data_IF_078542434492
#
_entry.id   IF_078542434492
#
_cell.length_a   1.000
_cell.length_b   1.000
_cell.length_c   1.000
_cell.angle_alpha   90.00
_cell.angle_beta   90.00
_cell.angle_gamma   90.00
#
_symmetry.space_group_name_H-M   'P 1'
#
loop_
_entity.id
_entity.type
_entity.pdbx_description
1 polymer ?
#
# COMPACT_ATOMS: atom_id res chain seq x y z
N UNK A 1 -7.55 34.33 -4.78
CA UNK A 1 -8.13 33.02 -4.84
C UNK A 1 -6.89 33.15 -6.29
N UNK A 2 -5.98 31.85 -6.75
CA UNK A 2 -5.50 32.17 -7.26
C UNK A 2 -6.51 31.13 -8.70
N UNK A 3 -6.61 31.24 -9.93
CA UNK A 3 -7.39 30.61 -11.04
C UNK A 3 -6.03 30.34 -12.47
N UNK A 4 -6.20 29.63 -13.03
CA UNK A 4 -5.60 29.21 -14.57
C UNK A 4 -6.90 29.51 -15.38
N UNK A 5 -6.26 30.34 -16.48
CA UNK A 5 -7.31 30.48 -17.77
C UNK A 5 -7.43 29.26 -18.82
N UNK A 6 -8.44 28.77 -18.86
CA UNK A 6 -8.58 28.11 -20.00
C UNK A 6 -9.51 28.68 -21.51
N UNK A 7 -9.68 28.37 -22.73
CA UNK A 7 -10.46 28.92 -23.55
C UNK A 7 -11.60 28.48 -23.79
N UNK A 8 -12.58 29.94 -23.73
CA UNK A 8 -13.75 29.39 -23.98
C UNK A 8 -14.12 28.69 -25.20
N UNK A 9 -13.66 28.97 -26.07
CA UNK A 9 -13.90 28.14 -27.19
C UNK A 9 -13.18 26.98 -27.04
N UNK A 10 -14.31 25.76 -27.76
CA UNK A 10 -14.00 24.35 -27.79
C UNK A 10 -12.78 24.34 -28.55
N UNK A 11 -12.00 23.08 -28.38
CA UNK A 11 -11.36 22.86 -29.24
C UNK A 11 -11.20 21.37 -29.49
N UNK A 12 -10.48 20.89 -30.34
CA UNK A 12 -10.72 19.36 -30.82
C UNK A 12 -11.93 18.47 -31.24
N UNK A 13 -12.24 17.27 -30.75
CA UNK A 13 -13.53 16.74 -31.71
C UNK A 13 -14.86 17.80 -31.04
N UNK A 14 -15.73 17.77 -32.06
CA UNK A 14 -16.98 18.22 -31.63
C UNK A 14 -17.01 19.77 -31.20
N UNK A 15 -16.02 20.83 -31.83
CA UNK A 15 -15.79 22.29 -31.72
C UNK A 15 -16.21 22.97 -33.45
N UNK A 16 -17.22 22.42 -34.11
CA UNK A 16 -17.67 23.08 -34.74
C UNK A 16 -18.97 23.52 -34.45
N UNK A 17 -19.36 24.67 -35.06
CA UNK A 17 -20.80 24.99 -34.95
C UNK A 17 -21.47 23.71 -35.25
N UNK A 18 -21.39 23.21 -36.75
CA UNK A 18 -22.32 21.71 -36.73
C UNK A 18 -22.50 20.90 -36.07
N UNK A 19 -20.95 20.74 -35.21
CA UNK A 19 -22.09 19.66 -34.23
C UNK A 19 -23.09 20.06 -32.93
N UNK A 20 -22.88 21.07 -32.70
CA UNK A 20 -23.49 21.86 -31.80
C UNK A 20 -24.29 23.28 -31.52
N UNK A 21 -25.15 23.36 -33.08
CA UNK A 21 -25.50 24.59 -33.59
C UNK A 21 -25.63 25.68 -32.42
N UNK A 22 -26.95 25.75 -31.10
CA UNK A 22 -27.17 25.96 -30.47
C UNK A 22 -25.77 26.58 -29.29
N UNK A 23 -24.58 26.14 -29.45
CA UNK A 23 -23.67 26.69 -29.03
C UNK A 23 -22.68 28.12 -29.76
N UNK A 24 -23.17 28.32 -31.15
CA UNK A 24 -22.62 29.52 -31.38
C UNK A 24 -23.57 30.25 -31.47
N UNK A 25 -22.72 31.66 -30.89
CA UNK A 25 -23.83 32.66 -30.25
C UNK A 25 -22.83 34.26 -29.88
N UNK A 26 -23.31 35.56 -30.10
CA UNK A 26 -22.25 36.26 -30.26
C UNK A 26 -22.26 36.44 -28.26
N UNK A 27 -21.15 37.12 -27.78
CA UNK A 27 -21.06 37.41 -26.52
C UNK A 27 -20.47 38.36 -26.36
N UNK A 28 -20.73 39.58 -25.48
CA UNK A 28 -20.34 41.05 -25.53
C UNK A 28 -19.23 41.33 -24.76
N UNK A 29 -17.70 41.67 -25.26
CA UNK A 29 -17.14 42.01 -24.82
C UNK A 29 -17.27 43.53 -24.00
N UNK A 30 -15.84 43.58 -23.38
CA UNK A 30 -16.12 45.09 -22.12
C UNK A 30 -16.23 46.61 -22.96
N UNK A 31 -15.74 46.52 -24.30
CA UNK A 31 -15.83 47.75 -25.28
C UNK A 31 -17.13 47.68 -25.91
N UNK A 32 -18.11 46.62 -25.87
CA UNK A 32 -19.44 46.72 -26.57
C UNK A 32 -18.87 45.53 -27.94
N UNK A 33 -17.94 45.18 -28.36
CA UNK A 33 -17.42 44.23 -29.58
C UNK A 33 -18.43 43.08 -29.75
N UNK A 34 -19.01 42.40 -30.29
CA UNK A 34 -19.83 41.28 -30.45
C UNK A 34 -18.61 40.23 -30.53
N UNK A 35 -18.52 39.02 -29.81
CA UNK A 35 -17.29 38.28 -30.09
C UNK A 35 -18.20 36.63 -30.56
N UNK A 36 -17.18 36.24 -31.74
CA UNK A 36 -18.42 35.06 -32.09
C UNK A 36 -17.24 33.75 -31.59
N UNK A 37 -17.55 32.39 -31.42
CA UNK A 37 -16.46 31.03 -31.29
C UNK A 37 -15.52 30.76 -32.51
N UNK A 38 -15.14 31.74 -33.35
CA UNK A 38 -14.32 31.67 -34.47
C UNK A 38 -13.36 30.33 -34.34
N UNK A 39 -12.67 29.03 -35.21
CA UNK A 39 -11.53 28.41 -35.34
C UNK A 39 -11.21 29.07 -36.28
N UNK A 40 -9.52 28.88 -36.25
CA UNK A 40 -9.03 28.90 -37.52
C UNK A 40 -8.26 27.50 -37.19
N UNK A 41 -8.56 27.12 -38.53
CA UNK A 41 -7.97 25.89 -39.57
C UNK A 41 -6.70 26.11 -39.99
N UNK A 42 -5.61 25.36 -40.05
CA UNK A 42 -4.16 25.44 -41.00
C UNK A 42 -5.27 24.34 -42.40
N UNK A 43 -4.46 24.69 -43.50
CA UNK A 43 -4.97 24.03 -44.63
C UNK A 43 -3.82 22.98 -44.63
N UNK A 44 -4.23 21.57 -44.66
CA UNK A 44 -3.34 20.82 -44.72
C UNK A 44 -2.64 20.13 -45.82
N UNK A 45 -2.64 20.94 -46.80
CA UNK A 45 -2.34 20.97 -48.22
C UNK A 45 -1.04 22.34 -48.69
N UNK A 46 -1.68 23.79 -47.57
CA UNK A 46 -0.93 24.54 -47.66
C UNK A 46 -1.18 25.47 -45.97
N UNK A 47 0.24 24.95 -45.26
CA UNK A 47 -0.05 25.38 -44.12
C UNK A 47 0.37 26.64 -43.70
N UNK A 48 0.38 27.65 -44.55
CA UNK A 48 0.28 29.07 -44.55
C UNK A 48 -0.80 29.45 -44.85
N UNK A 49 -1.96 29.37 -45.21
CA UNK A 49 -3.17 29.39 -45.28
C UNK A 49 -4.14 28.78 -44.21
N UNK A 50 -4.60 30.17 -43.28
CA UNK A 50 -5.47 30.06 -42.44
C UNK A 50 -6.70 30.50 -42.55
N UNK A 51 -7.97 29.18 -42.50
CA UNK A 51 -9.09 29.89 -42.86
C UNK A 51 -9.80 30.29 -41.59
N UNK A 52 -10.97 31.18 -41.05
CA UNK A 52 -11.53 30.87 -40.41
C UNK A 52 -12.96 30.37 -40.30
N UNK A 53 -13.25 29.11 -39.61
CA UNK A 53 -14.29 28.40 -39.77
C UNK A 53 -15.22 29.21 -38.17
N UNK A 54 -16.44 28.50 -38.16
CA UNK A 54 -17.10 28.58 -37.08
C UNK A 54 -17.19 27.94 -35.98
N UNK A 55 -16.96 28.05 -34.59
CA UNK A 55 -16.97 26.87 -33.88
C UNK A 55 -17.92 27.06 -33.07
N UNK A 56 -17.52 26.68 -31.96
CA UNK A 56 -18.81 26.80 -30.34
C UNK A 56 -18.58 27.19 -29.22
N UNK A 57 -19.03 27.73 -28.36
CA UNK A 57 -18.51 27.80 -26.89
C UNK A 57 -18.74 26.83 -26.39
N UNK A 58 -18.30 26.36 -25.10
CA UNK A 58 -18.24 25.42 -24.07
C UNK A 58 -19.72 25.59 -23.36
N UNK A 59 -19.93 26.56 -22.87
CA UNK A 59 -21.29 26.51 -22.55
C UNK A 59 -22.30 27.37 -22.95
N UNK A 60 -23.45 27.08 -22.68
CA UNK A 60 -24.76 27.59 -23.55
C UNK A 60 -24.81 29.26 -22.75
N UNK A 61 -25.78 29.81 -23.96
CA UNK A 61 -25.98 31.14 -23.66
C UNK A 61 -26.03 31.72 -22.36
N UNK A 62 -27.34 30.77 -21.55
CA UNK A 62 -27.62 31.56 -19.97
C UNK A 62 -26.68 31.01 -18.96
N UNK A 63 -25.83 30.27 -19.02
CA UNK A 63 -24.90 29.81 -17.99
C UNK A 63 -23.92 30.66 -18.79
N UNK A 64 -23.47 31.13 -19.63
CA UNK A 64 -22.22 31.88 -20.28
C UNK A 64 -22.63 33.18 -19.78
N UNK A 65 -23.87 34.05 -20.06
CA UNK A 65 -24.85 35.32 -19.34
C UNK A 65 -23.98 35.27 -17.45
N UNK A 66 -24.39 34.11 -16.92
CA UNK A 66 -24.45 33.55 -15.59
C UNK A 66 -22.52 33.84 -14.94
N UNK A 67 -22.16 33.21 -16.25
CA UNK A 67 -20.20 33.06 -15.43
C UNK A 67 -19.87 34.64 -15.98
N UNK A 68 -20.09 35.00 -17.04
CA UNK A 68 -19.83 36.65 -17.35
C UNK A 68 -19.94 37.67 -16.26
N UNK A 69 -21.06 37.26 -15.91
CA UNK A 69 -21.83 38.37 -14.73
C UNK A 69 -21.05 37.99 -13.08
N UNK A 70 -21.04 37.39 -12.95
CA UNK A 70 -19.80 36.36 -11.92
C UNK A 70 -18.56 36.70 -11.71
N UNK A 71 -18.02 37.10 -13.40
CA UNK A 71 -16.23 37.67 -13.09
C UNK A 71 -15.55 36.27 -13.93
N UNK A 72 -16.25 35.14 -13.65
CA UNK A 72 -15.46 33.98 -14.21
C UNK A 72 -15.01 33.73 -15.65
N UNK A 73 -15.40 34.98 -16.51
CA UNK A 73 -15.18 35.44 -18.30
C UNK A 73 -14.09 36.46 -18.21
N UNK A 74 -12.77 35.91 -18.48
CA UNK A 74 -11.62 36.91 -18.62
C UNK A 74 -11.63 37.19 -20.25
N UNK A 75 -11.58 38.74 -20.08
CA UNK A 75 -11.68 38.82 -22.00
C UNK A 75 -10.43 39.87 -22.28
N UNK A 76 -9.26 39.03 -23.34
CA UNK A 76 -8.00 39.19 -23.31
C UNK A 76 -8.23 40.09 -24.11
N UNK A 77 -7.68 41.30 -24.89
CA UNK A 77 -7.42 42.49 -26.51
C UNK A 77 -6.12 41.45 -26.71
N UNK A 78 -6.35 40.85 -27.99
CA UNK A 78 -4.94 40.67 -28.76
C UNK A 78 -4.32 42.11 -29.67
N UNK A 79 -3.47 41.84 -29.99
CA UNK A 79 -2.47 42.97 -31.08
C UNK A 79 -2.98 43.15 -31.67
N UNK A 80 -4.16 42.50 -32.64
CA UNK A 80 -4.77 42.82 -33.97
C UNK A 80 -6.05 43.16 -33.64
N UNK A 81 -6.97 43.73 -32.12
CA UNK A 81 -7.76 44.27 -31.64
C UNK A 81 -8.57 43.56 -31.32
N UNK A 82 -8.76 42.15 -31.73
CA UNK A 82 -9.68 41.06 -31.33
C UNK A 82 -9.52 41.06 -30.20
N UNK A 83 -10.75 40.16 -29.80
CA UNK A 83 -11.13 39.98 -28.45
C UNK A 83 -11.36 38.22 -28.19
N UNK A 84 -10.42 37.64 -27.22
CA UNK A 84 -10.50 36.32 -26.65
C UNK A 84 -11.14 36.02 -25.33
N UNK A 85 -12.42 35.63 -24.97
CA UNK A 85 -12.40 35.05 -23.80
C UNK A 85 -11.78 33.72 -23.48
N UNK A 86 -11.73 33.79 -22.16
CA UNK A 86 -11.23 32.39 -21.10
C UNK A 86 -11.84 32.53 -20.07
N UNK A 87 -12.06 31.22 -19.94
CA UNK A 87 -12.80 30.94 -18.73
C UNK A 87 -11.57 31.23 -17.60
N UNK A 88 -11.95 31.67 -15.96
CA UNK A 88 -11.46 31.17 -15.41
C UNK A 88 -11.29 30.34 -13.97
N UNK A 89 -11.09 28.81 -14.03
CA UNK A 89 -10.99 28.08 -13.08
C UNK A 89 -10.06 28.31 -11.95
N UNK A 90 -11.09 28.20 -10.73
CA UNK A 90 -9.87 29.00 -9.43
C UNK A 90 -9.55 27.45 -8.74
N UNK A 91 -8.12 27.60 -7.91
CA UNK A 91 -8.03 26.24 -7.40
C UNK A 91 -9.38 26.33 -6.23
N UNK A 92 -8.80 25.13 -5.61
CA UNK A 92 -10.12 24.42 -4.67
C UNK A 92 -9.89 25.29 -3.78
N UNK A 93 -10.83 25.32 -2.51
CA UNK A 93 -10.60 26.31 -1.38
C UNK A 93 -10.10 24.73 -0.57
N UNK A 94 -9.18 25.47 0.41
CA UNK A 94 -8.79 24.58 1.12
C UNK A 94 -9.84 23.78 2.18
N UNK A 95 -9.57 22.29 1.81
CA UNK A 95 -9.92 21.72 2.08
C UNK A 95 -11.21 20.64 1.29
N UNK A 96 -11.36 21.55 -0.26
CA UNK A 96 -11.78 20.88 -1.37
C UNK A 96 -10.75 20.20 -2.39
N UNK A 97 -11.04 19.03 -2.27
CA UNK A 97 -10.11 18.20 -3.36
C UNK A 97 -11.21 18.14 -4.49
N UNK A 98 -10.21 18.66 -5.80
CA UNK A 98 -10.94 18.03 -6.81
C UNK A 98 -10.30 16.70 -7.58
N UNK A 99 -11.37 15.48 -6.44
CA UNK A 99 -11.37 14.77 -7.40
C UNK A 99 -11.79 14.55 -8.96
N UNK A 100 -10.79 14.00 -10.28
CA UNK A 100 -11.28 13.71 -11.65
C UNK A 100 -12.07 12.09 -11.11
N UNK A 101 -13.33 11.84 -11.72
CA UNK A 101 -13.35 10.74 -11.64
C UNK A 101 -12.49 9.28 -12.43
N UNK A 102 -12.36 7.99 -12.21
CA UNK A 102 -11.70 7.41 -12.40
C UNK A 102 -11.91 7.23 -14.02
N UNK A 103 -11.44 6.32 -14.96
CA UNK A 103 -11.59 6.31 -16.31
C UNK A 103 -11.95 4.65 -16.72
N UNK A 104 -12.24 4.44 -17.31
CA UNK A 104 -12.53 3.00 -17.72
C UNK A 104 -11.48 2.56 -18.38
N UNK A 105 -11.04 3.15 -19.17
CA UNK A 105 -9.28 2.90 -19.58
C UNK A 105 -8.51 3.49 -18.68
N UNK A 106 -7.41 2.76 -18.59
CA UNK A 106 -6.35 2.89 -17.72
C UNK A 106 -5.06 2.40 -18.84
N UNK A 107 -3.77 3.47 -18.59
CA UNK A 107 -3.44 3.16 -19.98
C UNK A 107 -1.61 3.10 -19.07
N UNK A 108 -1.84 2.38 -17.87
CA UNK A 108 -0.42 2.03 -16.68
C UNK A 108 0.37 0.71 -16.85
N UNK A 109 0.25 -0.12 -18.26
CA UNK A 109 0.55 -1.63 -18.11
C UNK A 109 1.96 -1.51 -18.54
N UNK A 110 2.63 -0.65 -18.70
CA UNK A 110 4.13 -1.01 -19.17
C UNK A 110 5.55 -0.81 -17.86
N UNK A 111 5.07 -0.51 -16.87
CA UNK A 111 5.71 -0.05 -15.90
C UNK A 111 6.29 -1.24 -15.22
N UNK A 112 5.98 -2.36 -15.44
CA UNK A 112 5.80 -3.66 -14.53
C UNK A 112 7.25 -4.36 -14.77
N UNK A 113 7.47 -4.55 -15.76
CA UNK A 113 8.76 -5.61 -16.00
C UNK A 113 9.99 -4.86 -15.92
N UNK A 114 9.83 -3.37 -16.23
CA UNK A 114 10.71 -2.18 -15.77
C UNK A 114 11.12 -2.30 -14.30
N UNK A 115 9.98 -1.72 -13.71
CA UNK A 115 10.20 -1.96 -11.73
C UNK A 115 10.57 -3.19 -12.13
N UNK A 116 11.01 -4.03 -11.80
CA UNK A 116 11.23 -5.47 -11.89
C UNK A 116 12.91 -5.47 -11.84
N UNK A 117 12.98 -4.73 -13.09
CA UNK A 117 14.50 -4.96 -13.49
C UNK A 117 15.72 -3.97 -12.52
N UNK A 118 14.55 -3.32 -12.62
CA UNK A 118 15.13 -1.36 -11.53
C UNK A 118 15.74 -2.22 -10.28
N UNK A 119 14.66 -3.07 -10.05
CA UNK A 119 14.96 -3.44 -8.13
C UNK A 119 15.95 -4.61 -8.54
N UNK A 120 16.11 -5.43 -9.21
CA UNK A 120 16.83 -7.07 -9.33
C UNK A 120 18.08 -6.69 -10.32
N UNK A 121 17.69 -6.01 -11.00
CA UNK A 121 18.87 -5.67 -11.94
C UNK A 121 18.73 -6.47 -13.13
N UNK A 122 18.05 -7.29 -13.14
CA UNK A 122 17.88 -8.41 -14.44
C UNK A 122 16.06 -8.66 -14.58
N UNK A 123 15.65 -9.53 -15.80
CA UNK A 123 14.11 -9.85 -15.43
C UNK A 123 14.09 -11.29 -15.04
N UNK A 124 13.75 -11.25 -13.53
CA UNK A 124 13.54 -12.34 -12.66
C UNK A 124 12.22 -12.92 -12.72
N UNK A 125 11.49 -12.08 -13.57
CA UNK A 125 9.90 -12.55 -12.93
C UNK A 125 9.05 -12.40 -14.68
N UNK A 126 8.19 -12.64 -15.28
CA UNK A 126 8.01 -12.43 -17.14
C UNK A 126 6.95 -11.43 -17.12
N UNK A 127 5.96 -11.59 -16.47
CA UNK A 127 4.71 -10.63 -16.65
C UNK A 127 3.85 -10.14 -15.09
N UNK A 128 5.08 -9.34 -14.44
CA UNK A 128 5.13 -8.74 -13.21
C UNK A 128 3.80 -7.59 -13.54
N UNK A 129 3.07 -7.12 -12.66
CA UNK A 129 2.35 -6.25 -13.22
C UNK A 129 2.65 -4.52 -11.97
N UNK A 130 2.54 -3.73 -12.92
CA UNK A 130 2.68 -2.64 -12.40
C UNK A 130 2.51 -2.07 -10.92
N UNK A 131 3.21 -1.85 -10.08
CA UNK A 131 2.64 -1.48 -8.37
C UNK A 131 2.03 0.01 -8.65
N UNK A 132 2.04 1.07 -9.35
CA UNK A 132 1.40 2.24 -9.73
C UNK A 132 -0.51 2.27 -10.02
N UNK A 133 -0.10 0.42 -10.71
CA UNK A 133 -1.39 0.05 -11.46
C UNK A 133 -2.27 -0.21 -10.03
N UNK A 134 -1.84 -1.26 -9.20
CA UNK A 134 -2.32 -1.47 -8.03
C UNK A 134 -2.29 -0.30 -7.40
N UNK A 135 -1.72 0.52 -6.99
CA UNK A 135 -1.99 1.83 -5.83
C UNK A 135 -3.22 2.36 -6.72
N UNK A 136 -3.38 2.77 -7.74
CA UNK A 136 -4.60 3.22 -7.88
C UNK A 136 -5.82 2.38 -8.20
N UNK A 137 -6.16 0.79 -8.45
CA UNK A 137 -6.69 0.06 -7.65
C UNK A 137 -7.06 -0.04 -6.20
N UNK A 138 -6.21 0.59 -5.37
CA UNK A 138 -6.36 0.47 -3.32
C UNK A 138 -7.03 1.82 -3.37
N UNK A 139 -6.47 2.87 -4.44
CA UNK A 139 -7.04 4.09 -4.56
C UNK A 139 -8.75 4.14 -4.82
N UNK A 140 -9.03 3.47 -5.44
CA UNK A 140 -10.15 3.40 -6.26
C UNK A 140 -11.35 2.47 -5.42
N UNK A 141 -10.73 1.48 -4.79
CA UNK A 141 -11.39 0.55 -3.77
C UNK A 141 -11.83 0.85 -2.74
N UNK A 142 -11.21 2.18 -2.52
CA UNK A 142 -11.12 3.20 -0.76
C UNK A 142 -10.71 2.78 0.33
N UNK A 143 -9.55 2.05 -0.36
CA UNK A 143 -8.69 1.70 1.06
C UNK A 143 -7.91 2.49 2.24
N UNK A 144 -8.55 2.31 3.16
CA UNK A 144 -8.28 3.25 4.17
C UNK A 144 -6.82 2.84 5.48
N UNK A 145 -6.28 3.78 5.57
CA UNK A 145 -5.02 3.78 6.79
C UNK A 145 -5.87 1.99 8.16
N UNK A 146 -4.89 1.07 8.04
CA UNK A 146 -5.18 0.27 8.68
C UNK A 146 -5.90 -1.02 8.00
N UNK A 147 -6.27 -0.99 6.83
CA UNK A 147 -7.16 -2.04 6.22
C UNK A 147 -6.12 -3.29 6.00
N UNK A 148 -6.72 -4.18 6.06
CA UNK A 148 -5.89 -5.81 5.04
C UNK A 148 -6.05 -6.10 3.60
N UNK A 149 -5.13 -5.89 2.99
CA UNK A 149 -5.08 -6.37 1.54
C UNK A 149 -4.47 -7.41 1.25
N UNK A 150 -5.44 -8.75 1.03
CA UNK A 150 -5.01 -9.99 0.61
C UNK A 150 -4.90 -10.07 -0.61
N UNK A 151 -3.64 -10.84 -0.92
CA UNK A 151 -3.84 -11.48 -2.70
C UNK A 151 -3.27 -12.79 -2.87
N UNK A 152 -4.19 -13.45 -2.83
CA UNK A 152 -4.06 -15.23 -3.18
C UNK A 152 -3.26 -16.03 -4.57
N UNK A 153 -2.95 -14.78 -5.26
CA UNK A 153 -2.06 -15.05 -6.06
C UNK A 153 -1.15 -14.28 -6.11
N UNK A 154 -0.22 -14.28 -5.65
CA UNK A 154 0.54 -12.52 -5.33
C UNK A 154 1.83 -12.83 -6.32
N UNK A 155 2.14 -13.90 -7.28
CA UNK A 155 3.09 -14.14 -8.07
C UNK A 155 4.09 -13.44 -6.98
N UNK A 156 4.97 -12.69 -7.66
CA UNK A 156 5.92 -11.74 -7.77
C UNK A 156 5.89 -10.40 -6.68
N UNK A 157 4.39 -10.95 -5.47
CA UNK A 157 4.34 -9.71 -4.51
C UNK A 157 4.03 -8.49 -5.05
N UNK A 158 3.89 -7.90 -6.62
CA UNK A 158 3.31 -6.82 -6.42
C UNK A 158 2.59 -5.81 -5.41
N UNK A 159 1.41 -6.73 -4.98
CA UNK A 159 0.63 -5.72 -4.25
C UNK A 159 1.20 -5.02 -2.70
N UNK A 160 2.24 -6.35 -2.42
CA UNK A 160 2.45 -6.10 -0.84
C UNK A 160 3.96 -4.73 -1.61
N UNK A 161 4.63 -4.76 -2.93
CA UNK A 161 5.12 -3.30 -3.48
C UNK A 161 4.19 -1.95 -3.34
N UNK A 162 3.28 -2.04 -3.92
CA UNK A 162 1.88 -1.11 -3.97
C UNK A 162 1.29 -0.74 -2.10
N UNK A 163 0.93 -1.18 -1.92
CA UNK A 163 0.76 -1.57 -0.14
C UNK A 163 1.88 -0.29 0.08
N UNK A 164 3.05 -0.72 0.50
CA UNK A 164 4.35 0.11 1.26
C UNK A 164 4.63 1.08 0.72
N UNK A 165 3.90 1.25 -0.86
CA UNK A 165 4.30 2.68 -1.78
C UNK A 165 3.24 3.40 -1.05
N UNK A 166 2.15 2.90 -0.55
CA UNK A 166 1.10 3.76 -0.74
C UNK A 166 0.71 4.68 0.71
N UNK A 167 1.56 3.46 1.56
CA UNK A 167 1.95 3.87 2.90
C UNK A 167 2.99 4.99 3.48
N UNK A 168 3.54 4.93 2.14
CA UNK A 168 4.48 5.96 2.40
C UNK A 168 4.22 7.13 1.73
N UNK A 169 3.60 7.45 0.53
CA UNK A 169 2.39 8.02 -0.04
C UNK A 169 1.15 9.15 1.30
N UNK A 170 1.00 8.29 2.15
CA UNK A 170 -0.16 9.09 2.76
C UNK A 170 0.31 8.93 4.31
N UNK A 171 1.29 8.47 4.76
CA UNK A 171 1.48 8.00 6.08
C UNK A 171 0.90 7.04 6.77
N UNK A 172 0.03 5.78 5.88
CA UNK A 172 -1.07 4.89 6.53
C UNK A 172 -0.41 3.41 6.75
N UNK A 173 -0.95 2.93 7.54
CA UNK A 173 -0.56 1.72 8.23
C UNK A 173 -1.21 0.22 7.85
N UNK A 174 -1.82 0.62 6.37
CA UNK A 174 -1.92 -0.68 5.72
C UNK A 174 -0.99 -1.83 6.04
N UNK A 175 -1.95 -3.19 6.35
CA UNK A 175 -1.25 -4.37 5.93
C UNK A 175 -1.92 -5.45 4.58
N UNK A 176 -0.52 -6.34 4.48
CA UNK A 176 -0.49 -7.05 3.51
C UNK A 176 -0.64 -8.26 3.76
N UNK A 177 -1.00 -9.76 2.88
CA UNK A 177 -0.97 -11.21 3.01
C UNK A 177 -1.10 -11.20 1.95
N UNK A 178 0.40 -11.73 1.82
CA UNK A 178 0.36 -12.61 0.31
C UNK A 178 0.28 -13.92 0.67
N UNK A 179 -0.16 -14.76 -0.52
CA UNK A 179 -0.01 -16.44 -0.58
C UNK A 179 0.15 -16.51 -1.99
N UNK A 180 1.32 -17.19 -2.17
CA UNK A 180 1.78 -18.27 -3.66
C UNK A 180 2.17 -19.32 -2.72
N UNK A 181 1.61 -20.24 -4.19
CA UNK A 181 2.29 -21.86 -4.37
C UNK A 181 3.96 -21.84 -4.18
N UNK A 182 4.29 -22.04 -3.73
CA UNK A 182 6.12 -22.34 -4.46
C UNK A 182 6.66 -23.14 -5.47
N UNK A 183 5.55 -22.42 -6.58
CA UNK A 183 6.16 -23.01 -7.59
C UNK A 183 7.49 -22.62 -8.42
N UNK A 184 8.31 -23.99 -8.73
CA UNK A 184 9.61 -23.92 -8.91
C UNK A 184 10.22 -22.94 -10.58
N UNK A 185 11.09 -22.47 -10.45
CA UNK A 185 11.64 -21.66 -11.41
C UNK A 185 12.36 -22.48 -12.27
N UNK A 186 12.09 -22.05 -13.85
CA UNK A 186 13.01 -23.18 -14.47
C UNK A 186 14.49 -22.69 -14.16
N UNK A 187 14.89 -23.89 -14.45
CA UNK A 187 16.95 -23.80 -14.22
C UNK A 187 17.32 -22.75 -15.61
N UNK A 188 16.89 -22.48 -16.79
CA UNK A 188 17.17 -21.71 -17.74
C UNK A 188 16.89 -20.63 -16.98
N UNK A 189 15.72 -20.12 -16.69
CA UNK A 189 15.75 -18.60 -16.15
C UNK A 189 16.24 -17.82 -15.84
N UNK A 190 16.52 -16.56 -16.14
CA UNK A 190 17.53 -15.32 -15.20
C UNK A 190 17.16 -15.39 -13.33
N UNK A 191 15.79 -16.20 -13.38
CA UNK A 191 15.24 -16.09 -11.81
C UNK A 191 16.17 -17.22 -10.81
N UNK A 192 16.55 -18.34 -11.76
CA UNK A 192 16.84 -19.71 -10.94
C UNK A 192 18.58 -19.16 -11.51
N UNK A 193 19.29 -18.73 -12.14
CA UNK A 193 20.33 -18.18 -11.94
C UNK A 193 21.00 -17.24 -10.89
N UNK A 194 19.57 -15.72 -10.87
CA UNK A 194 20.10 -15.48 -9.88
C UNK A 194 19.68 -15.43 -8.02
N UNK A 195 19.69 -17.20 -8.40
CA UNK A 195 19.44 -18.13 -6.66
C UNK A 195 17.96 -17.85 -6.28
N UNK A 196 16.86 -17.91 -7.21
CA UNK A 196 15.98 -18.15 -7.22
C UNK A 196 14.87 -19.24 -7.31
N UNK A 197 14.93 -20.36 -6.85
CA UNK A 197 14.33 -21.55 -6.90
C UNK A 197 12.87 -21.55 -6.88
N UNK A 198 12.42 -20.96 -6.52
CA UNK A 198 10.64 -20.54 -6.45
C UNK A 198 10.35 -19.76 -6.82
N UNK A 199 9.21 -19.20 -7.04
CA UNK A 199 8.48 -17.86 -7.00
C UNK A 199 8.03 -17.04 -6.03
N UNK A 200 7.98 -18.00 -4.71
CA UNK A 200 8.32 -17.37 -3.60
C UNK A 200 8.90 -16.81 -3.04
N UNK A 201 10.53 -17.13 -3.13
CA UNK A 201 11.70 -16.45 -3.23
C UNK A 201 11.83 -14.93 -3.62
N UNK A 202 11.40 -14.96 -5.06
CA UNK A 202 11.41 -13.78 -5.83
C UNK A 202 10.69 -13.02 -5.17
N UNK A 203 9.10 -13.36 -4.54
CA UNK A 203 7.94 -11.99 -3.96
C UNK A 203 8.83 -11.69 -2.63
N UNK A 204 9.37 -12.60 -1.72
CA UNK A 204 10.32 -12.17 -0.63
C UNK A 204 11.16 -10.86 -0.88
N UNK A 205 11.91 -11.38 -2.05
CA UNK A 205 12.88 -10.63 -2.31
C UNK A 205 12.88 -9.40 -2.61
N UNK A 206 11.23 -9.22 -3.36
CA UNK A 206 11.07 -7.92 -4.24
C UNK A 206 10.19 -7.17 -2.69
N UNK A 207 9.89 -7.66 -1.86
CA UNK A 207 9.18 -6.95 -0.88
C UNK A 207 10.11 -6.12 0.03
N UNK A 208 11.25 -7.25 0.47
CA UNK A 208 12.92 -6.45 0.81
C UNK A 208 13.29 -5.32 0.16
N UNK A 209 13.36 -5.22 -1.03
CA UNK A 209 13.93 -4.35 -2.04
C UNK A 209 13.38 -3.39 -2.27
N UNK A 210 11.95 -3.44 -2.48
CA UNK A 210 11.01 -2.25 -2.38
C UNK A 210 10.86 -1.71 -1.44
N UNK A 211 11.13 -1.96 0.08
CA UNK A 211 10.87 -1.81 1.46
C UNK A 211 12.30 -0.91 1.73
N UNK A 212 13.05 -1.19 1.10
CA UNK A 212 14.54 -0.82 1.39
C UNK A 212 15.00 0.63 0.18
N UNK A 213 14.12 0.35 -1.24
CA UNK A 213 14.08 1.91 -2.42
C UNK A 213 13.25 2.84 -1.48
N UNK A 214 11.87 2.51 -1.21
CA UNK A 214 11.12 3.19 -0.57
C UNK A 214 11.58 4.25 0.54
N UNK A 215 12.28 3.32 1.66
CA UNK A 215 12.80 4.29 2.74
C UNK A 215 13.97 5.07 1.73
N UNK A 216 14.94 4.65 1.20
CA UNK A 216 16.01 5.40 0.73
C UNK A 216 15.50 6.58 0.29
N UNK A 217 14.47 6.78 -0.60
CA UNK A 217 13.97 7.73 -1.50
C UNK A 217 13.06 8.92 -0.31
N UNK A 218 12.61 8.10 0.94
CA UNK A 218 11.85 8.80 2.05
C UNK A 218 12.93 9.94 2.78
N UNK A 219 14.19 9.19 2.78
CA UNK A 219 15.41 9.61 3.89
C UNK A 219 15.70 11.20 2.92
N UNK A 220 15.62 10.88 1.48
CA UNK A 220 16.16 12.12 0.50
C UNK A 220 15.54 12.87 0.59
N UNK A 221 14.07 13.10 1.30
CA UNK A 221 13.24 13.65 0.84
C UNK A 221 13.20 14.36 2.03
N UNK A 222 14.08 13.98 3.33
CA UNK A 222 13.87 14.24 4.49
C UNK A 222 14.73 16.36 4.63
N UNK A 223 15.96 15.91 3.28
CA UNK A 223 16.61 16.72 3.70
C UNK A 223 16.40 17.77 2.34
N UNK A 224 15.61 17.69 1.65
CA UNK A 224 14.60 18.64 1.04
C UNK A 224 13.84 19.87 2.03
N UNK A 225 14.16 20.81 1.82
CA UNK A 225 13.91 22.23 2.49
C UNK A 225 11.98 22.45 2.53
N UNK A 226 11.47 22.30 3.55
CA UNK A 226 9.76 22.46 3.43
C UNK A 226 10.08 23.84 2.96
N UNK A 227 9.30 23.72 1.84
CA UNK A 227 8.75 25.56 1.16
C UNK A 227 7.61 25.71 1.53
N UNK A 228 7.85 26.84 2.39
CA UNK A 228 6.94 27.30 3.63
C UNK A 228 6.33 28.57 3.04
N UNK A 229 6.92 29.21 1.55
CA UNK A 229 6.33 30.51 1.43
C UNK A 229 6.43 30.28 -0.28
N UNK A 230 5.44 31.75 -0.99
CA UNK A 230 5.20 31.37 -2.27
C UNK A 230 6.48 32.16 -2.87
N UNK A 231 7.33 32.41 -2.54
CA UNK A 231 8.75 33.03 -3.03
C UNK A 231 9.52 32.03 -3.83
N UNK A 232 9.82 30.71 -3.07
CA UNK A 232 10.34 29.27 -2.58
C UNK A 232 10.03 28.64 -3.54
N UNK A 233 8.55 28.58 -3.81
CA UNK A 233 7.44 27.97 -4.94
C UNK A 233 8.16 28.48 -6.46
N UNK A 234 8.04 29.64 -6.71
CA UNK A 234 8.49 30.49 -7.70
C UNK A 234 10.54 30.12 -8.40
N UNK A 235 10.73 29.71 -7.65
CA UNK A 235 12.20 29.93 -7.67
C UNK A 235 12.75 28.38 -7.75
N UNK A 236 11.82 27.60 -7.16
CA UNK A 236 11.84 26.07 -7.25
C UNK A 236 11.57 25.51 -9.25
N UNK A 237 10.37 26.32 -9.10
CA UNK A 237 10.06 26.56 -10.63
C UNK A 237 10.69 26.66 -11.73
N UNK A 238 11.00 28.05 -11.45
CA UNK A 238 12.65 28.56 -12.37
C UNK A 238 13.58 27.57 -12.55
N UNK A 239 13.95 26.46 -11.16
CA UNK A 239 15.09 25.79 -11.67
C UNK A 239 14.69 24.34 -12.41
N UNK A 240 13.28 24.10 -12.58
CA UNK A 240 12.55 23.02 -12.81
C UNK A 240 12.24 23.17 -14.43
N UNK A 241 12.53 24.48 -15.13
CA UNK A 241 11.97 25.04 -16.47
C UNK A 241 12.48 23.62 -17.69
N UNK A 242 13.38 23.04 -17.15
CA UNK A 242 14.41 21.86 -18.21
C UNK A 242 13.51 20.52 -18.17
N UNK A 243 12.73 20.53 -17.43
CA UNK A 243 11.98 18.74 -17.66
C UNK A 243 10.72 18.58 -17.08
N UNK A 244 9.75 17.95 -18.01
CA UNK A 244 7.98 17.89 -17.89
C UNK A 244 8.14 17.05 -16.61
N UNK A 245 9.19 15.87 -16.20
CA UNK A 245 9.04 14.97 -15.43
C UNK A 245 9.21 15.41 -14.05
N UNK A 246 9.69 16.25 -13.62
CA UNK A 246 10.23 16.72 -12.45
C UNK A 246 8.96 18.11 -12.07
N UNK A 247 7.75 18.45 -12.86
CA UNK A 247 7.00 19.01 -12.00
C UNK A 247 5.76 17.94 -11.46
N UNK A 248 5.68 16.68 -12.37
CA UNK A 248 4.54 15.79 -11.25
C UNK A 248 4.87 15.05 -10.26
N UNK A 249 6.58 15.12 -9.86
CA UNK A 249 6.68 14.88 -8.41
C UNK A 249 7.35 15.92 -7.53
N UNK A 250 7.02 17.02 -8.15
CA UNK A 250 7.65 17.92 -7.29
C UNK A 250 5.51 18.43 -6.91
N UNK A 251 4.61 18.27 -7.27
CA UNK A 251 3.26 18.42 -6.60
C UNK A 251 2.83 17.64 -5.83
N UNK A 252 2.86 16.02 -5.90
CA UNK A 252 3.06 15.25 -4.73
C UNK A 252 3.76 15.61 -4.09
N UNK A 253 5.15 16.19 -3.75
CA UNK A 253 6.02 16.66 -2.51
C UNK A 253 4.78 17.93 -1.45
N UNK A 254 4.59 18.54 -2.25
CA UNK A 254 3.88 19.64 -1.99
C UNK A 254 2.59 19.20 -0.71
N UNK A 255 2.07 18.42 -0.98
CA UNK A 255 0.82 17.84 -0.02
C UNK A 255 1.61 16.36 0.86
N UNK A 256 2.63 16.43 0.96
CA UNK A 256 2.89 15.14 1.81
C UNK A 256 2.90 15.63 3.46
N UNK A 257 2.15 15.50 4.25
CA UNK A 257 1.90 15.02 5.53
C UNK A 257 3.36 15.06 6.30
N UNK A 258 3.85 15.49 7.47
CA UNK A 258 4.62 14.99 7.95
C UNK A 258 5.10 13.57 7.96
N UNK A 259 6.39 12.96 7.24
CA UNK A 259 6.40 11.59 7.40
C UNK A 259 7.57 11.06 8.08
N UNK A 260 7.66 11.87 9.83
CA UNK A 260 8.50 11.70 10.44
C UNK A 260 8.61 10.16 10.79
N UNK A 261 7.91 8.83 10.88
CA UNK A 261 7.02 8.08 11.39
C UNK A 261 8.24 7.01 10.01
N UNK A 262 8.85 6.31 10.51
CA UNK A 262 9.57 5.30 9.80
C UNK A 262 9.06 4.29 9.59
N UNK A 263 8.16 3.67 7.81
CA UNK A 263 7.58 2.98 7.22
C UNK A 263 8.03 1.98 7.84
N UNK A 264 7.03 1.05 8.17
CA UNK A 264 7.28 -0.66 8.16
C UNK A 264 7.07 -1.08 7.38
N UNK A 265 8.24 -1.72 7.21
CA UNK A 265 9.02 -2.35 5.59
C UNK A 265 9.31 -3.90 6.28
N UNK A 266 8.60 -4.48 6.96
CA UNK A 266 8.48 -5.78 7.69
C UNK A 266 7.46 -6.77 7.51
N UNK A 267 7.86 -7.79 7.49
CA UNK A 267 7.02 -8.77 6.85
C UNK A 267 7.30 -10.57 7.60
N UNK A 268 6.52 -11.28 7.82
CA UNK A 268 6.71 -12.60 8.70
C UNK A 268 6.56 -13.72 6.97
N UNK A 269 7.12 -14.59 7.28
CA UNK A 269 6.63 -15.78 6.12
C UNK A 269 6.21 -16.61 6.93
N UNK A 270 5.17 -17.18 6.87
CA UNK A 270 4.58 -18.33 6.92
C UNK A 270 4.50 -19.70 5.90
N UNK A 271 4.86 -20.62 6.38
CA UNK A 271 4.69 -21.76 5.61
C UNK A 271 3.21 -22.71 6.15
N UNK A 272 2.57 -22.92 5.01
CA UNK A 272 1.13 -23.72 5.37
C UNK A 272 1.79 -25.26 5.28
N UNK A 273 1.22 -25.89 6.29
CA UNK A 273 2.02 -27.43 6.52
C UNK A 273 1.21 -28.40 7.46
N UNK A 274 1.07 -29.74 7.76
CA UNK A 274 0.44 -30.17 8.03
C UNK A 274 0.71 -29.93 9.54
N UNK A 275 0.11 -30.29 10.35
CA UNK A 275 -0.21 -30.11 12.16
C UNK A 275 1.05 -30.44 12.84
N UNK A 276 1.75 -29.31 14.01
CA UNK A 276 2.85 -29.48 14.59
C UNK A 276 2.77 -30.86 15.17
N UNK A 277 1.88 -31.34 15.85
CA UNK A 277 0.98 -32.72 16.56
C UNK A 277 1.50 -34.19 15.53
N UNK A 278 2.16 -35.09 16.19
CA UNK A 278 2.16 -36.37 15.32
C UNK A 278 0.99 -36.99 15.32
N UNK A 279 0.96 -37.87 13.97
CA UNK A 279 -0.55 -38.14 13.60
C UNK A 279 -0.53 -39.34 14.62
N UNK A 280 -1.96 -39.61 15.39
CA UNK A 280 -1.74 -40.80 16.53
C UNK A 280 -2.92 -41.91 15.50
N UNK A 281 -2.20 -42.67 15.12
CA UNK A 281 -3.03 -43.91 14.80
C UNK A 281 -2.99 -45.05 15.70
N UNK A 282 -4.25 -45.17 16.62
CA UNK A 282 -4.50 -46.43 17.29
C UNK A 282 -4.89 -47.74 16.52
N UNK A 283 -3.89 -48.17 16.68
CA UNK A 283 -4.14 -49.71 15.73
C UNK A 283 -4.03 -50.27 17.41
N UNK A 284 -5.27 -50.92 17.93
CA UNK A 284 -4.80 -51.75 19.15
C UNK A 284 -3.93 -52.67 19.27
N UNK A 285 -3.77 -53.94 18.44
CA UNK A 285 -2.88 -54.74 17.74
C UNK A 285 -1.72 -54.50 17.90
N UNK A 286 -0.79 -53.01 17.36
CA UNK A 286 0.51 -52.31 17.64
C UNK A 286 0.95 -51.64 19.33
N UNK A 287 -0.18 -52.08 20.39
CA UNK A 287 0.43 -51.45 21.54
C UNK A 287 1.75 -51.94 22.05
N UNK A 288 2.01 -52.05 22.26
CA UNK A 288 3.40 -52.52 22.99
C UNK A 288 3.63 -51.28 23.91
N UNK A 289 4.31 -52.03 24.97
CA UNK A 289 4.26 -51.14 26.29
C UNK A 289 5.65 -50.61 26.75
N UNK A 290 6.16 -50.04 25.69
CA UNK A 290 7.31 -49.21 24.95
C UNK A 290 6.96 -47.76 24.09
N UNK A 291 5.13 -48.05 23.92
CA UNK A 291 4.60 -46.93 23.18
C UNK A 291 4.37 -46.02 24.18
N UNK A 292 4.08 -46.09 25.38
CA UNK A 292 4.22 -44.97 26.59
C UNK A 292 4.97 -43.56 26.46
N UNK A 293 6.40 -44.30 26.51
CA UNK A 293 7.70 -43.25 26.79
C UNK A 293 7.65 -42.36 25.16
N UNK A 294 6.83 -42.99 24.34
CA UNK A 294 7.28 -42.05 23.28
C UNK A 294 5.67 -41.36 22.67
N UNK A 295 4.97 -41.35 23.41
CA UNK A 295 3.52 -40.62 23.80
C UNK A 295 3.83 -39.25 24.29
N UNK A 296 4.76 -39.17 25.22
CA UNK A 296 5.23 -38.40 26.18
C UNK A 296 5.61 -36.74 25.58
N UNK A 297 5.98 -37.18 23.76
CA UNK A 297 6.42 -35.85 23.29
C UNK A 297 5.48 -36.35 21.83
N UNK A 298 4.29 -35.53 22.11
CA UNK A 298 3.75 -35.59 20.75
C UNK A 298 3.59 -34.43 19.63
N UNK A 299 4.71 -33.62 19.73
CA UNK A 299 4.71 -32.91 18.81
C UNK A 299 6.32 -33.49 17.77
N UNK A 300 6.13 -33.44 16.54
CA UNK A 300 7.48 -33.57 15.36
C UNK A 300 8.22 -32.90 15.77
N UNK A 301 9.71 -33.74 15.82
CA UNK A 301 10.90 -33.23 15.75
C UNK A 301 11.33 -32.36 14.86
N UNK A 302 10.96 -32.14 13.79
CA UNK A 302 10.90 -30.98 12.82
C UNK A 302 10.34 -29.78 13.37
N UNK A 303 9.63 -29.14 14.11
CA UNK A 303 9.04 -28.16 15.04
C UNK A 303 9.58 -27.29 15.82
N UNK A 304 9.56 -26.12 15.36
CA UNK A 304 10.24 -24.92 16.26
C UNK A 304 9.46 -24.44 17.02
N UNK A 305 9.69 -23.79 18.83
CA UNK A 305 8.96 -22.86 19.56
C UNK A 305 7.88 -22.21 18.80
N UNK A 306 8.50 -21.29 17.83
CA UNK A 306 8.40 -20.54 16.81
C UNK A 306 6.66 -21.34 16.22
N UNK A 307 6.65 -22.56 15.31
CA UNK A 307 5.57 -22.99 14.88
C UNK A 307 4.61 -23.23 15.94
N UNK A 308 4.81 -23.74 16.62
CA UNK A 308 4.35 -23.82 18.15
C UNK A 308 3.14 -22.77 19.01
N UNK A 309 4.36 -21.72 18.67
CA UNK A 309 3.31 -20.61 18.99
C UNK A 309 2.38 -20.12 17.78
N UNK A 310 2.72 -20.15 16.78
CA UNK A 310 1.89 -19.66 15.03
C UNK A 310 0.67 -20.40 15.33
N UNK A 311 0.52 -21.99 15.71
CA UNK A 311 -0.28 -22.72 16.00
C UNK A 311 -1.44 -22.56 17.04
N UNK A 312 -1.14 -21.66 17.98
CA UNK A 312 -1.31 -21.49 19.33
C UNK A 312 -2.44 -20.57 19.03
N UNK A 313 -1.70 -19.11 18.35
CA UNK A 313 -2.31 -18.16 18.16
C UNK A 313 -3.76 -18.36 17.29
N UNK A 314 -3.86 -19.36 16.36
CA UNK A 314 -4.63 -19.63 15.19
C UNK A 314 -5.96 -20.27 16.42
N UNK A 315 -4.88 -20.92 17.34
CA UNK A 315 -6.44 -21.92 17.50
C UNK A 315 -6.87 -21.05 18.72
N UNK A 316 -6.60 -19.57 18.89
CA UNK A 316 -6.85 -18.56 20.08
C UNK A 316 -7.76 -18.14 19.35
N UNK A 317 -7.88 -18.13 18.08
CA UNK A 317 -8.30 -16.62 17.39
C UNK A 317 -6.94 -15.11 17.44
N UNK A 318 -6.03 -15.44 17.45
CA UNK A 318 -4.79 -14.22 18.02
C UNK A 318 -4.63 -13.92 16.31
N UNK A 319 -4.48 -12.72 16.16
CA UNK A 319 -4.34 -12.34 14.75
C UNK A 319 -2.55 -12.45 14.59
N UNK A 320 -2.23 -13.09 13.39
CA UNK A 320 -1.00 -13.47 13.19
C UNK A 320 -0.01 -12.29 12.95
N UNK A 321 -0.21 -11.44 13.01
CA UNK A 321 0.34 -10.09 12.61
C UNK A 321 0.16 -9.50 13.69
N UNK A 322 0.10 -9.82 15.13
CA UNK A 322 0.42 -9.25 16.55
C UNK A 322 1.47 -9.37 16.80
N UNK A 323 2.08 -7.89 17.71
CA UNK A 323 3.19 -7.88 18.01
C UNK A 323 3.54 -9.31 19.12
N UNK A 324 5.08 -9.52 18.68
CA UNK A 324 5.51 -11.16 19.56
C UNK A 324 6.86 -10.31 19.72
N UNK A 325 7.26 -10.44 21.17
CA UNK A 325 8.34 -10.32 22.25
C UNK A 325 8.81 -11.36 22.58
N UNK A 326 10.40 -11.64 22.20
CA UNK A 326 11.00 -12.78 22.83
C UNK A 326 11.36 -12.53 24.26
N UNK A 327 11.37 -12.81 25.83
CA UNK A 327 11.78 -12.48 26.85
C UNK A 327 13.11 -13.72 27.18
N UNK A 328 13.72 -13.59 28.38
CA UNK A 328 13.78 -14.89 29.06
C UNK A 328 13.55 -14.56 30.44
N UNK A 329 12.71 -15.74 31.09
CA UNK A 329 12.48 -15.23 32.24
C UNK A 329 12.45 -16.53 33.28
N UNK A 330 13.86 -16.25 34.01
CA UNK A 330 14.22 -17.32 34.93
C UNK A 330 14.62 -19.02 34.24
N UNK A 331 15.83 -17.88 32.49
CA UNK A 331 16.49 -19.18 31.94
C UNK A 331 15.86 -19.55 31.00
N UNK A 332 14.63 -19.27 31.17
CA UNK A 332 13.51 -20.06 29.92
C UNK A 332 12.98 -18.85 28.77
N UNK A 333 13.12 -19.29 27.79
CA UNK A 333 12.71 -18.80 26.54
C UNK A 333 10.87 -18.22 26.50
N UNK A 334 10.77 -17.12 26.36
CA UNK A 334 9.08 -16.56 26.65
C UNK A 334 8.71 -15.90 25.47
N UNK A 335 7.47 -16.38 24.85
CA UNK A 335 6.81 -15.49 23.70
C UNK A 335 6.08 -14.79 24.62
N UNK A 336 5.68 -13.20 24.73
CA UNK A 336 4.82 -12.43 25.29
C UNK A 336 3.86 -11.99 23.85
N UNK A 337 2.43 -11.93 23.41
CA UNK A 337 2.37 -11.58 22.66
C UNK A 337 0.88 -10.34 22.87
N UNK A 338 0.79 -9.30 22.00
CA UNK A 338 0.26 -8.31 22.32
C UNK A 338 -0.16 -8.11 24.01
N UNK A 339 0.86 -7.58 24.42
CA UNK A 339 1.11 -7.01 25.89
C UNK A 339 0.65 -7.57 27.05
N UNK A 340 0.99 -9.29 27.22
CA UNK A 340 0.63 -9.84 27.33
C UNK A 340 -0.77 -11.16 27.50
N UNK A 341 -1.47 -10.31 26.35
CA UNK A 341 -2.44 -11.10 26.05
C UNK A 341 -2.75 -13.16 26.21
N UNK A 342 -0.97 -13.04 25.12
CA UNK A 342 -0.55 -14.70 25.35
C UNK A 342 0.52 -14.59 26.06
N UNK A 343 0.72 -15.35 26.99
CA UNK A 343 2.27 -15.71 27.03
C UNK A 343 2.15 -17.02 26.87
N UNK A 344 3.39 -17.68 26.25
CA UNK A 344 3.86 -18.83 25.82
C UNK A 344 5.24 -19.11 26.23
N UNK A 345 5.61 -20.36 26.87
CA UNK A 345 6.67 -20.77 26.87
C UNK A 345 6.72 -22.23 26.71
N UNK A 346 7.65 -22.65 25.57
CA UNK A 346 7.73 -24.32 25.59
C UNK A 346 9.24 -25.07 25.56
N UNK A 347 9.90 -24.04 26.09
CA UNK A 347 11.27 -24.86 26.79
C UNK A 347 10.90 -26.04 27.73
N UNK A 348 12.10 -26.91 27.45
CA UNK A 348 12.02 -27.99 28.48
C UNK A 348 12.35 -28.04 30.38
N UNK A 349 12.16 -28.74 31.44
CA UNK A 349 12.25 -28.44 32.47
C UNK A 349 11.92 -26.89 33.02
N UNK A 350 11.07 -26.14 32.54
CA UNK A 350 10.43 -25.09 33.37
C UNK A 350 9.61 -25.57 34.81
N UNK A 351 10.58 -24.82 35.73
CA UNK A 351 10.39 -24.93 36.95
C UNK A 351 9.27 -23.81 37.72
N UNK A 352 8.68 -24.33 39.00
CA UNK A 352 8.03 -23.52 39.91
C UNK A 352 8.42 -21.85 39.75
N UNK A 353 9.41 -21.74 39.47
CA UNK A 353 10.20 -20.39 39.65
C UNK A 353 9.89 -19.75 38.78
N UNK A 354 9.93 -20.09 37.16
CA UNK A 354 9.40 -19.62 35.95
C UNK A 354 7.78 -19.28 35.75
N UNK A 355 7.34 -19.83 36.63
CA UNK A 355 5.57 -19.99 36.25
C UNK A 355 4.93 -18.85 36.79
N UNK A 356 5.64 -18.75 38.46
CA UNK A 356 5.22 -17.84 39.50
C UNK A 356 5.78 -16.37 39.10
N UNK A 357 6.59 -16.17 38.04
CA UNK A 357 7.11 -15.17 37.52
C UNK A 357 6.68 -15.10 36.12
N UNK A 358 6.02 -15.73 35.34
CA UNK A 358 4.74 -15.55 34.22
C UNK A 358 3.35 -15.10 34.92
N UNK A 359 3.20 -15.95 35.68
CA UNK A 359 1.35 -15.59 36.60
C UNK A 359 1.63 -14.42 37.20
N UNK A 360 2.54 -13.69 37.58
CA UNK A 360 2.51 -12.28 38.41
C UNK A 360 2.67 -11.17 36.93
N UNK A 361 2.85 -11.23 36.01
CA UNK A 361 2.45 -10.69 34.92
C UNK A 361 1.15 -10.68 34.46
N UNK A 362 0.20 -11.55 35.01
CA UNK A 362 -1.03 -11.53 35.15
C UNK A 362 -1.84 -11.81 33.23
N UNK A 363 -1.07 -12.93 32.60
CA UNK A 363 -1.52 -13.32 30.89
C UNK A 363 -3.12 -13.09 30.84
N UNK A 364 -4.06 -13.14 29.73
CA UNK A 364 -4.73 -13.18 29.45
C UNK A 364 -4.99 -15.05 29.06
N UNK A 365 -4.01 -15.26 28.47
CA UNK A 365 -3.64 -16.93 27.99
C UNK A 365 -2.35 -17.11 28.92
N UNK A 366 -1.98 -18.37 28.92
CA UNK A 366 -0.82 -19.05 29.29
C UNK A 366 -0.94 -20.38 28.64
N UNK A 367 0.02 -20.36 27.96
CA UNK A 367 0.40 -21.94 27.32
C UNK A 367 1.82 -22.54 27.44
N UNK A 368 1.87 -23.83 27.88
CA UNK A 368 3.10 -24.57 27.20
C UNK A 368 3.01 -25.94 27.38
N UNK A 369 3.88 -26.88 27.29
CA UNK A 369 4.00 -28.46 27.07
C UNK A 369 4.18 -29.07 28.15
N UNK A 370 3.13 -30.40 28.22
CA UNK A 370 3.00 -31.02 29.41
C UNK A 370 4.43 -31.43 29.60
N UNK A 371 5.13 -31.87 28.52
CA UNK A 371 6.61 -32.58 28.52
C UNK A 371 7.58 -31.07 29.18
N UNK A 372 7.45 -30.09 29.40
CA UNK A 372 7.94 -28.80 29.76
C UNK A 372 7.89 -28.85 31.24
N UNK A 373 6.99 -29.40 32.07
CA UNK A 373 7.13 -29.15 33.45
C UNK A 373 8.52 -30.31 34.11
N UNK A 374 9.26 -29.22 34.44
CA UNK A 374 10.12 -29.83 35.24
C UNK A 374 10.68 -31.16 35.93
N UNK A 375 9.15 -31.45 37.01
CA UNK A 375 8.83 -32.51 37.63
C UNK A 375 6.98 -32.60 38.11
N UNK A 376 7.06 -33.64 38.75
CA UNK A 376 5.31 -33.95 38.79
C UNK A 376 5.05 -32.59 40.34
N UNK A 377 6.18 -32.51 40.48
CA UNK A 377 5.41 -31.05 41.39
C UNK A 377 4.84 -30.04 40.98
N UNK A 378 5.91 -29.93 39.88
CA UNK A 378 5.31 -28.54 39.30
C UNK A 378 4.08 -28.46 38.43
N UNK A 379 4.00 -29.55 38.26
CA UNK A 379 2.19 -29.97 37.66
C UNK A 379 1.38 -30.34 38.55
N UNK A 380 1.26 -30.40 40.04
CA UNK A 380 0.62 -30.28 40.82
C UNK A 380 0.16 -29.09 41.24
N UNK A 381 1.55 -28.13 41.49
CA UNK A 381 1.66 -27.02 42.06
C UNK A 381 0.73 -25.61 40.98
N UNK A 382 0.88 -26.20 39.53
CA UNK A 382 1.17 -25.17 38.50
C UNK A 382 -0.32 -24.46 38.58
N UNK A 383 -1.84 -25.26 38.83
CA UNK A 383 -3.01 -24.19 39.25
C UNK A 383 -3.03 -23.55 40.13
N UNK A 384 -2.39 -24.50 41.22
CA UNK A 384 -2.36 -23.58 42.75
C UNK A 384 -1.92 -22.07 42.34
N UNK A 385 -0.79 -22.22 41.52
CA UNK A 385 -0.06 -20.80 41.38
C UNK A 385 -0.51 -20.04 40.46
N UNK A 386 -1.21 -20.26 39.52
CA UNK A 386 -2.16 -19.68 38.90
C UNK A 386 -3.38 -19.18 39.88
N UNK A 387 -4.00 -19.80 40.42
CA UNK A 387 -5.27 -19.18 41.40
C UNK A 387 -4.99 -18.55 41.97
N UNK A 388 -3.59 -18.25 42.90
CA UNK A 388 -2.91 -17.69 43.75
C UNK A 388 -2.34 -15.93 43.10
N UNK A 389 -2.06 -16.08 41.93
CA UNK A 389 -1.20 -15.17 41.29
C UNK A 389 -1.67 -14.31 40.26
N UNK A 390 -2.46 -15.10 39.68
CA UNK A 390 -3.46 -14.80 38.46
C UNK A 390 -4.98 -15.62 37.98
N UNK A 391 -5.87 -15.43 39.33
CA UNK A 391 -6.97 -16.20 38.93
C UNK A 391 -7.91 -16.43 37.31
N UNK A 392 -8.21 -15.12 36.87
CA UNK A 392 -8.16 -14.60 35.24
C UNK A 392 -7.32 -15.10 34.62
N UNK A 393 -5.99 -15.99 34.37
CA UNK A 393 -5.55 -16.81 33.65
C UNK A 393 -6.28 -18.06 32.92
N UNK A 394 -6.90 -17.81 31.57
CA UNK A 394 -6.82 -19.24 30.93
C UNK A 394 -5.11 -20.19 30.67
N UNK A 395 -5.62 -21.29 31.23
CA UNK A 395 -4.37 -22.05 31.01
C UNK A 395 -4.89 -23.19 30.44
N UNK A 396 -3.75 -23.05 29.17
CA UNK A 396 -3.82 -24.31 28.33
C UNK A 396 -2.06 -25.19 28.35
N UNK A 397 -2.61 -26.41 28.00
CA UNK A 397 -1.31 -27.37 27.70
C UNK A 397 -1.48 -28.34 26.75
N UNK A 398 0.11 -28.49 26.26
CA UNK A 398 -0.19 -28.69 24.83
C UNK A 398 0.55 -30.35 24.75
#
# INVERSE_FOLDING_TARGET
RYYKTQLLRKWGSNSRREDRPNLFYPITAPDGTEVYPVVAVRDSQRPSICEKIDGRWRHGASTMEKNIKNGLVEFVKQDDGTWIPYEKIFAPLEGEEKTKKYTTWIDETNDGAKGIKDLFGSTVFDYPKSPNLLVRFLKMAGVESGDIILDFFSGSATTAHAVMQLNAEDGGHRKFIMVQLPEKTDEKSEAYKAGYQNICEIGKERIRRAGTKINNENEKLKDVPLIKDNKDVQLFLSIAENGHDAIEHTKSAFERVDISHSLDTGFRVLKCDTSNMKDVYYNPAEYEVNMFSRLEDNIKEDRTPEDLLFQVMLDLGVLLSSKIEETTIAGKKVFNVEDNYLIACFDSDVSEETIKAIAKQKPYYFVMRDSSMASDSVATNFDQIFATYSPDTVRKVL
#
